data_IF_490999705143
#
_entry.id   IF_490999705143
#
_cell.length_a   1.000
_cell.length_b   1.000
_cell.length_c   1.000
_cell.angle_alpha   90.00
_cell.angle_beta   90.00
_cell.angle_gamma   90.00
#
_symmetry.space_group_name_H-M   'P 1'
#
loop_
_entity.id
_entity.type
_entity.pdbx_description
1 polymer ?
#
# COMPACT_ATOMS: atom_id res chain seq x y z
N UNK A 1 -13.41 4.37 -2.93
CA UNK A 1 -13.07 2.85 -2.47
C UNK A 1 -13.72 2.81 -2.00
N UNK A 2 -13.98 1.16 -1.44
CA UNK A 2 -15.37 0.13 -0.10
C UNK A 2 -14.34 0.51 0.69
N UNK A 3 -14.79 0.72 2.08
CA UNK A 3 -14.27 0.87 3.52
C UNK A 3 -13.81 -0.67 3.60
N UNK A 4 -12.45 -0.75 3.50
CA UNK A 4 -11.52 -2.21 4.27
C UNK A 4 -12.87 -2.52 5.30
N UNK A 5 -13.09 -1.84 6.04
CA UNK A 5 -13.69 -2.32 7.36
C UNK A 5 -15.33 -2.70 7.08
N UNK A 6 -15.91 -2.92 5.93
CA UNK A 6 -17.42 -3.11 5.24
C UNK A 6 -17.13 -4.35 4.25
N UNK A 7 -15.80 -4.59 3.99
CA UNK A 7 -15.66 -5.95 3.11
C UNK A 7 -15.92 -7.51 3.55
N UNK A 8 -16.77 -8.32 2.83
CA UNK A 8 -16.35 -9.96 3.46
C UNK A 8 -14.81 -10.05 3.51
N UNK A 9 -14.23 -11.42 4.28
CA UNK A 9 -12.98 -11.68 4.42
C UNK A 9 -12.16 -12.00 3.01
N UNK A 10 -12.82 -12.63 2.58
CA UNK A 10 -11.76 -13.07 1.23
C UNK A 10 -11.75 -11.77 0.58
N UNK A 11 -12.31 -10.80 0.34
CA UNK A 11 -12.39 -9.72 -0.25
C UNK A 11 -11.04 -8.67 0.34
N UNK A 12 -11.08 -8.54 1.77
CA UNK A 12 -10.54 -7.98 2.63
C UNK A 12 -8.86 -8.63 2.74
N UNK A 13 -8.79 -9.83 2.21
CA UNK A 13 -7.13 -10.07 1.88
C UNK A 13 -6.84 -9.43 0.78
N UNK A 14 -7.65 -9.75 -0.55
CA UNK A 14 -7.03 -9.51 -1.67
C UNK A 14 -6.87 -8.23 -1.84
N UNK A 15 -7.60 -7.06 -1.14
CA UNK A 15 -7.28 -5.55 -1.19
C UNK A 15 -6.33 -5.05 -0.48
N UNK A 16 -5.87 -5.62 0.83
CA UNK A 16 -4.93 -5.92 1.85
C UNK A 16 -3.62 -6.03 0.67
N UNK A 17 -3.54 -7.48 0.09
CA UNK A 17 -2.17 -7.44 -0.90
C UNK A 17 -2.03 -6.00 -1.50
N UNK A 18 -3.20 -5.76 -2.69
CA UNK A 18 -3.13 -4.64 -3.42
C UNK A 18 -2.20 -3.38 -2.66
N UNK A 19 -0.94 -3.20 -3.77
CA UNK A 19 -0.15 -1.56 -3.46
C UNK A 19 -1.30 -0.34 -3.08
N UNK A 20 -2.32 -0.05 -3.36
CA UNK A 20 -2.62 0.92 -3.85
C UNK A 20 -4.04 1.29 -2.36
N UNK A 21 -4.73 -0.05 -1.70
CA UNK A 21 -5.43 -0.04 -0.75
C UNK A 21 -4.78 0.45 0.24
N UNK A 22 -3.81 0.25 0.81
CA UNK A 22 -3.20 0.88 1.77
C UNK A 22 -2.43 2.14 2.04
N UNK A 23 -2.31 2.68 0.07
CA UNK A 23 -2.05 4.08 -0.01
C UNK A 23 -3.19 4.99 0.19
N UNK A 24 -4.33 4.58 -0.40
CA UNK A 24 -5.48 5.52 -0.61
C UNK A 24 -6.36 5.52 0.90
N UNK A 25 -6.08 4.62 1.77
CA UNK A 25 -6.37 4.65 3.11
C UNK A 25 -5.84 5.33 3.59
N UNK A 26 -4.38 5.31 3.95
CA UNK A 26 -3.80 6.77 4.23
C UNK A 26 -4.27 8.10 4.19
N UNK A 27 -3.88 7.94 2.81
CA UNK A 27 -4.04 9.66 2.20
C UNK A 27 -5.57 10.30 2.84
N UNK A 28 -6.81 9.21 2.90
CA UNK A 28 -7.54 9.01 3.07
C UNK A 28 -7.84 9.53 5.06
N UNK A 29 -7.03 8.93 5.57
CA UNK A 29 -6.86 9.35 6.78
C UNK A 29 -6.46 10.83 7.53
N UNK A 30 -5.29 11.00 6.45
CA UNK A 30 -4.96 12.19 6.36
C UNK A 30 -5.43 13.41 5.93
N UNK A 31 -6.59 13.24 4.91
CA UNK A 31 -7.03 14.13 4.26
C UNK A 31 -8.58 14.57 5.22
N UNK A 32 -9.17 13.17 5.28
CA UNK A 32 -10.39 13.39 6.24
C UNK A 32 -10.07 14.25 7.76
N UNK A 33 -8.82 13.66 8.41
CA UNK A 33 -9.29 13.73 9.91
C UNK A 33 -7.68 14.50 10.23
N UNK A 34 -6.60 14.92 9.60
CA UNK A 34 -5.24 15.88 9.62
C UNK A 34 -4.91 14.77 10.57
N UNK A 35 -5.06 13.69 10.22
CA UNK A 35 -3.84 12.96 11.33
C UNK A 35 -3.02 13.20 11.09
N UNK A 36 -1.85 13.28 12.32
CA UNK A 36 -0.31 13.13 12.18
C UNK A 36 0.38 12.19 11.69
N UNK A 37 1.06 12.12 10.71
CA UNK A 37 2.25 11.11 10.41
C UNK A 37 2.35 9.87 11.08
N UNK A 38 2.54 10.19 12.79
CA UNK A 38 2.69 9.15 13.49
C UNK A 38 2.06 8.28 13.86
N UNK A 39 0.47 8.09 13.17
CA UNK A 39 -0.80 6.97 13.34
C UNK A 39 -0.25 5.94 12.31
N UNK A 40 -0.14 5.16 13.09
CA UNK A 40 0.27 3.68 12.68
C UNK A 40 -0.31 3.00 11.24
N UNK A 41 -2.10 3.64 10.87
CA UNK A 41 -2.49 3.77 9.43
C UNK A 41 -1.80 4.23 8.58
N UNK A 42 -1.23 5.24 8.86
CA UNK A 42 -0.93 6.51 8.09
C UNK A 42 0.44 6.12 7.37
N UNK A 43 1.65 5.78 8.46
CA UNK A 43 3.01 5.21 8.38
C UNK A 43 2.89 3.90 7.32
N UNK A 44 1.73 3.22 7.67
CA UNK A 44 1.77 1.68 6.94
C UNK A 44 1.56 1.83 5.24
N UNK A 45 0.73 2.98 4.96
CA UNK A 45 0.57 3.16 3.51
C UNK A 45 1.15 3.86 3.20
N UNK A 46 2.37 4.46 3.57
CA UNK A 46 3.87 5.41 2.76
C UNK A 46 4.86 3.87 3.00
N UNK A 47 4.89 3.36 4.04
CA UNK A 47 5.71 2.32 3.84
C UNK A 47 4.97 1.02 2.48
N UNK A 48 4.42 0.33 2.68
CA UNK A 48 3.40 -0.11 1.96
C UNK A 48 3.66 0.45 0.11
N UNK A 49 3.64 1.99 0.28
CA UNK A 49 3.77 2.31 -1.26
C UNK A 49 5.19 2.90 -1.61
N UNK A 50 6.04 2.70 -0.67
CA UNK A 50 7.81 2.51 -0.78
C UNK A 50 8.14 1.14 -1.34
N UNK A 51 7.75 -0.07 -0.66
CA UNK A 51 8.22 -1.41 -0.79
C UNK A 51 7.49 -1.48 -2.35
N UNK A 52 6.56 -1.60 -2.97
CA UNK A 52 6.38 -1.64 -3.86
C UNK A 52 6.77 -0.79 -5.11
N UNK A 53 6.88 0.40 -4.82
CA UNK A 53 7.92 1.18 -5.97
C UNK A 53 9.00 0.42 -6.15
N UNK A 54 9.22 0.08 -4.90
CA UNK A 54 10.85 0.03 -4.77
C UNK A 54 10.93 -2.12 -5.71
N UNK A 55 9.81 -2.36 -5.17
CA UNK A 55 9.93 -4.09 -6.12
C UNK A 55 9.57 -4.48 -7.52
N UNK A 56 9.02 -3.02 -8.18
CA UNK A 56 8.75 -3.06 -9.60
C UNK A 56 10.07 -2.53 -10.00
N UNK A 57 10.93 -1.68 -9.42
CA UNK A 57 12.43 -1.23 -10.30
C UNK A 57 13.28 -2.19 -9.70
N UNK A 58 13.34 -3.21 -8.57
CA UNK A 58 14.74 -4.28 -8.37
C UNK A 58 13.85 -5.20 -9.08
N UNK A 59 12.74 -6.04 -9.10
CA UNK A 59 12.05 -6.77 -10.15
C UNK A 59 12.79 -7.00 -11.51
N UNK A 60 12.74 -5.53 -12.53
CA UNK A 60 13.10 -6.23 -13.21
C UNK A 60 14.83 -5.91 -13.65
N UNK A 61 15.28 -5.24 -13.02
CA UNK A 61 17.03 -4.95 -12.31
C UNK A 61 17.15 -6.03 -12.54
N UNK A 62 17.14 -7.18 -11.60
CA UNK A 62 17.66 -8.69 -10.90
C UNK A 62 17.70 -9.54 -12.12
N UNK A 63 16.16 -9.58 -12.84
CA UNK A 63 15.78 -10.11 -14.00
C UNK A 63 17.09 -10.02 -15.12
N UNK A 64 17.36 -9.21 -15.49
CA UNK A 64 18.20 -8.09 -16.70
C UNK A 64 19.30 -8.47 -16.32
N UNK A 65 19.72 -8.59 -14.94
CA UNK A 65 21.14 -8.36 -14.61
C UNK A 65 21.44 -10.70 -14.41
N UNK A 66 20.19 -11.00 -14.45
CA UNK A 66 20.50 -12.72 -14.48
C UNK A 66 20.38 -13.07 -15.62
N UNK A 67 20.09 -12.46 -16.64
CA UNK A 67 19.99 -12.39 -18.02
C UNK A 67 21.09 -12.39 -18.95
N UNK A 68 22.41 -11.61 -18.61
CA UNK A 68 23.27 -11.40 -18.56
C UNK A 68 24.53 -12.72 -18.46
#
# INVERSE_FOLDING_TARGET
MWPLEGMPSVMRYISNFTPFTHTVEAMRCIAARSWSLTHFKVWFGFVNASSWSLGFFIIPAIIFALRK
#
